data_IF_305465005814
#
_entry.id   IF_305465005814
#
_cell.length_a   1.000
_cell.length_b   1.000
_cell.length_c   1.000
_cell.angle_alpha   90.00
_cell.angle_beta   90.00
_cell.angle_gamma   90.00
#
_symmetry.space_group_name_H-M   'P 1'
#
loop_
_entity.id
_entity.type
_entity.pdbx_description
1 polymer ?
#
# COMPACT_ATOMS: atom_id res chain seq x y z
N UNK A 1 20.34 24.46 41.83
CA UNK A 1 21.21 25.14 40.52
C UNK A 1 20.96 23.93 39.03
N UNK A 2 20.79 24.75 38.18
CA UNK A 2 20.87 23.82 37.20
C UNK A 2 21.72 23.12 36.78
N UNK A 3 22.18 21.34 36.60
CA UNK A 3 23.59 20.80 36.58
C UNK A 3 24.16 20.83 35.31
N UNK A 4 23.40 20.92 34.04
CA UNK A 4 23.84 20.69 33.00
C UNK A 4 23.59 21.74 32.62
N UNK A 5 23.99 22.08 30.91
CA UNK A 5 24.04 23.63 30.01
C UNK A 5 22.28 23.36 29.63
N UNK A 6 21.59 22.05 29.26
CA UNK A 6 20.91 21.75 28.69
C UNK A 6 19.41 22.12 29.79
N UNK A 7 19.52 21.89 31.18
CA UNK A 7 18.66 22.30 32.04
C UNK A 7 18.88 23.52 32.18
N UNK A 8 19.98 24.13 32.47
CA UNK A 8 19.51 26.35 32.12
C UNK A 8 18.96 26.47 30.81
N UNK A 9 19.21 26.24 30.04
CA UNK A 9 18.43 26.57 28.86
C UNK A 9 16.63 26.43 28.45
N UNK A 10 16.55 25.19 29.18
CA UNK A 10 15.01 24.99 29.45
C UNK A 10 14.39 25.91 30.65
N UNK A 11 15.50 26.22 31.40
CA UNK A 11 14.92 26.97 32.94
C UNK A 11 14.89 28.50 32.14
N UNK A 12 15.80 28.65 31.20
CA UNK A 12 15.40 30.26 30.57
C UNK A 12 14.44 30.15 29.66
N UNK A 13 14.09 29.00 28.85
CA UNK A 13 12.72 29.19 27.83
C UNK A 13 11.37 29.03 28.88
N UNK A 14 11.94 28.39 30.01
CA UNK A 14 10.56 28.34 31.06
C UNK A 14 10.09 29.36 31.71
N UNK A 15 11.15 30.83 32.35
CA UNK A 15 11.28 31.73 33.47
C UNK A 15 10.73 32.79 32.25
N UNK A 16 11.32 32.90 30.76
CA UNK A 16 11.53 33.95 29.99
C UNK A 16 12.71 34.93 30.34
N UNK A 17 13.27 34.82 31.44
CA UNK A 17 14.42 35.68 31.96
C UNK A 17 15.71 36.25 30.67
N UNK A 18 15.60 37.22 30.40
CA UNK A 18 16.24 37.63 29.22
C UNK A 18 15.59 37.98 27.76
N UNK A 19 14.42 36.93 27.76
CA UNK A 19 13.90 37.50 26.70
C UNK A 19 13.70 38.62 25.79
N UNK A 20 13.97 38.39 24.77
CA UNK A 20 14.18 40.10 23.85
C UNK A 20 13.47 39.54 22.86
N UNK A 21 12.19 39.16 22.62
CA UNK A 21 11.08 38.44 21.81
C UNK A 21 9.98 38.09 22.33
N UNK A 22 9.22 38.13 21.97
CA UNK A 22 7.69 37.14 22.39
C UNK A 22 6.83 37.63 21.28
N UNK A 23 5.88 35.72 21.00
CA UNK A 23 5.03 36.07 19.99
C UNK A 23 3.65 35.67 20.72
N UNK A 24 2.93 36.10 19.41
CA UNK A 24 1.35 35.76 20.08
C UNK A 24 0.87 34.81 19.05
N UNK A 25 1.17 33.16 19.74
CA UNK A 25 0.70 31.90 18.70
C UNK A 25 -0.64 31.41 19.40
N UNK A 26 -1.47 30.91 17.54
CA UNK A 26 -2.56 30.75 17.90
C UNK A 26 -3.93 31.15 17.54
N UNK A 27 -5.53 30.68 17.44
CA UNK A 27 -6.32 31.72 16.77
C UNK A 27 -7.33 31.92 18.27
N UNK A 28 -8.32 32.97 17.69
CA UNK A 28 -9.42 32.87 18.84
C UNK A 28 -8.79 32.65 20.74
N UNK A 29 -9.47 32.46 21.00
CA UNK A 29 -9.49 32.67 22.38
C UNK A 29 -8.06 31.27 23.18
N UNK A 30 -7.46 30.79 22.14
CA UNK A 30 -6.39 29.65 21.96
C UNK A 30 -4.82 30.97 21.96
N UNK A 31 -5.14 31.73 21.95
CA UNK A 31 -3.45 32.71 21.88
C UNK A 31 -3.36 32.78 22.86
N UNK A 32 -2.22 32.24 23.05
CA UNK A 32 -0.90 32.43 24.09
C UNK A 32 0.35 33.46 23.38
N UNK A 33 0.40 34.15 24.74
CA UNK A 33 2.10 34.66 24.65
C UNK A 33 3.05 34.50 24.86
N UNK A 34 3.97 33.64 24.07
CA UNK A 34 5.40 33.01 24.11
C UNK A 34 6.61 33.43 24.55
N UNK A 35 7.43 34.24 25.42
CA UNK A 35 8.72 34.35 25.31
C UNK A 35 9.76 33.61 24.70
N UNK A 36 10.63 34.30 24.27
CA UNK A 36 11.89 33.37 23.48
C UNK A 36 12.88 34.59 23.83
N UNK A 37 14.32 33.92 23.12
CA UNK A 37 15.46 34.49 23.14
C UNK A 37 16.11 34.70 21.01
N UNK A 38 15.99 35.17 20.80
CA UNK A 38 16.44 35.96 19.27
C UNK A 38 17.78 35.03 19.12
N UNK A 39 18.63 35.34 19.59
CA UNK A 39 20.18 34.78 19.37
C UNK A 39 20.23 33.16 19.30
N UNK A 40 19.22 32.56 20.15
CA UNK A 40 18.66 31.06 19.74
C UNK A 40 18.09 31.00 19.12
N UNK A 41 17.04 31.41 19.08
CA UNK A 41 16.05 31.26 17.36
C UNK A 41 16.77 31.45 15.76
N UNK A 42 17.75 31.93 16.02
CA UNK A 42 18.27 32.59 14.48
C UNK A 42 19.61 31.75 14.39
N UNK A 43 19.82 31.32 15.53
CA UNK A 43 21.01 29.81 15.87
C UNK A 43 20.03 28.47 14.76
N UNK A 44 18.70 28.44 15.39
CA UNK A 44 18.20 27.04 14.62
C UNK A 44 17.30 27.61 13.18
N UNK A 45 17.16 28.87 13.02
CA UNK A 45 16.21 28.53 11.93
C UNK A 45 16.94 30.05 10.73
N UNK A 46 17.30 29.56 9.95
CA UNK A 46 17.91 30.64 8.95
C UNK A 46 15.97 31.62 8.43
N UNK A 47 15.11 31.02 8.75
CA UNK A 47 13.65 32.04 8.75
C UNK A 47 13.55 33.28 9.66
N UNK A 48 14.07 32.75 11.48
CA UNK A 48 14.03 33.45 12.05
C UNK A 48 15.05 34.48 11.74
N UNK A 49 16.39 34.06 11.63
CA UNK A 49 17.44 34.59 11.26
C UNK A 49 17.57 36.18 10.56
N UNK A 50 16.47 35.95 9.25
CA UNK A 50 15.99 36.81 8.11
C UNK A 50 14.62 37.15 8.60
N UNK A 51 14.06 36.78 9.97
CA UNK A 51 13.00 37.54 10.08
C UNK A 51 13.41 38.74 11.16
N UNK A 52 14.21 38.52 12.10
CA UNK A 52 15.04 39.37 12.99
C UNK A 52 16.04 40.84 12.40
N UNK A 53 16.79 40.01 11.71
CA UNK A 53 17.60 40.93 10.57
C UNK A 53 17.12 41.93 10.11
N UNK A 54 15.95 41.74 9.22
CA UNK A 54 14.60 42.83 8.50
C UNK A 54 14.61 43.59 9.47
N UNK A 55 13.85 43.40 10.41
CA UNK A 55 13.21 44.03 11.74
C UNK A 55 14.10 44.99 12.48
N UNK A 56 15.14 44.95 12.58
CA UNK A 56 16.37 45.56 13.58
C UNK A 56 17.44 46.43 12.56
N UNK A 57 17.21 46.37 11.11
CA UNK A 57 17.08 47.38 9.69
C UNK A 57 16.43 48.36 9.26
N UNK A 58 14.95 47.89 10.04
CA UNK A 58 13.82 48.49 9.42
C UNK A 58 13.41 48.94 10.28
N UNK A 59 13.45 49.45 12.27
CA UNK A 59 12.91 49.44 13.03
C UNK A 59 11.31 50.38 13.04
N UNK A 60 10.97 51.11 11.53
CA UNK A 60 10.17 51.98 11.56
C UNK A 60 9.26 51.72 10.53
N UNK A 61 9.58 50.27 9.55
CA UNK A 61 8.50 49.96 8.66
C UNK A 61 7.55 48.78 9.75
N UNK A 62 6.09 49.08 9.60
CA UNK A 62 5.19 48.14 10.10
C UNK A 62 5.36 46.75 8.76
N UNK A 63 6.42 45.93 9.35
CA UNK A 63 6.60 44.70 8.87
C UNK A 63 5.09 43.86 8.21
N UNK A 64 4.79 43.04 7.76
CA UNK A 64 3.02 42.49 7.60
C UNK A 64 2.95 41.51 8.74
N UNK A 65 3.96 41.53 9.39
CA UNK A 65 3.99 40.49 10.88
C UNK A 65 3.68 41.81 11.91
N UNK A 66 2.63 42.16 11.90
CA UNK A 66 2.05 44.14 13.05
C UNK A 66 2.67 43.47 14.30
N UNK A 67 4.03 44.23 14.75
CA UNK A 67 3.68 44.52 16.15
C UNK A 67 2.76 45.11 16.73
N UNK A 68 1.68 44.63 16.54
CA UNK A 68 0.52 45.04 17.63
C UNK A 68 1.14 44.54 18.90
N UNK A 69 1.89 45.89 20.41
CA UNK A 69 2.16 45.59 21.18
C UNK A 69 3.60 45.14 21.27
N UNK A 70 4.36 45.03 20.14
CA UNK A 70 5.67 44.41 20.33
C UNK A 70 5.63 42.87 19.97
N UNK A 71 4.53 42.28 19.77
CA UNK A 71 5.17 40.74 19.72
C UNK A 71 4.70 40.56 18.11
N UNK A 72 5.01 39.14 18.06
CA UNK A 72 5.22 38.86 17.09
C UNK A 72 3.81 37.90 16.55
N UNK A 73 3.02 38.09 15.46
CA UNK A 73 1.90 36.99 15.38
C UNK A 73 2.14 36.00 14.91
N UNK A 74 1.58 34.99 15.48
CA UNK A 74 1.80 33.41 14.21
C UNK A 74 0.27 32.53 14.58
N UNK A 75 -0.52 33.32 13.61
CA UNK A 75 -2.04 32.91 14.12
C UNK A 75 -2.00 31.32 13.38
N UNK A 76 -1.41 30.81 12.33
CA UNK A 76 -1.56 29.66 11.59
C UNK A 76 -1.11 27.95 12.48
N UNK A 77 -0.43 28.23 13.61
CA UNK A 77 0.35 27.30 14.40
C UNK A 77 -0.50 27.06 15.64
N UNK A 78 -0.57 26.33 16.27
CA UNK A 78 -1.53 26.07 17.62
C UNK A 78 0.01 26.35 18.71
N UNK A 79 -0.45 26.95 19.70
CA UNK A 79 0.34 27.02 21.02
C UNK A 79 1.40 25.78 21.42
N UNK A 80 0.55 24.78 21.53
CA UNK A 80 1.14 23.47 21.54
C UNK A 80 2.57 23.06 20.84
N UNK A 81 2.14 23.13 19.82
CA UNK A 81 3.11 22.90 18.29
C UNK A 81 4.29 23.69 18.41
N UNK A 82 4.17 25.36 18.89
CA UNK A 82 5.00 26.14 18.92
C UNK A 82 5.94 25.88 20.22
N UNK A 83 5.42 25.20 21.29
CA UNK A 83 6.25 25.16 22.81
C UNK A 83 6.48 24.18 21.94
N UNK A 84 6.50 22.95 21.54
CA UNK A 84 7.39 21.80 21.47
C UNK A 84 8.57 22.18 20.55
N UNK A 85 8.35 22.90 19.21
CA UNK A 85 9.36 23.65 18.77
C UNK A 85 10.48 24.73 19.51
N UNK A 86 10.00 25.41 20.25
CA UNK A 86 10.47 26.12 21.22
C UNK A 86 11.40 25.12 22.15
N UNK A 87 10.89 24.07 23.29
CA UNK A 87 11.89 23.12 23.71
C UNK A 87 12.55 21.65 22.92
N UNK A 88 12.42 21.91 21.25
CA UNK A 88 13.51 21.52 20.96
C UNK A 88 14.43 22.08 20.33
N UNK A 89 14.55 23.60 19.96
CA UNK A 89 15.23 24.59 19.64
C UNK A 89 15.92 25.11 20.84
N UNK A 90 16.34 24.63 22.12
CA UNK A 90 16.72 25.13 23.12
C UNK A 90 16.83 23.99 23.70
N UNK A 91 17.19 22.21 23.90
CA UNK A 91 17.10 21.34 24.14
C UNK A 91 17.06 20.35 23.52
N UNK A 92 17.19 20.00 22.31
CA UNK A 92 16.54 19.17 21.46
C UNK A 92 15.37 18.08 22.02
N UNK A 93 14.76 18.91 23.54
CA UNK A 93 13.56 18.44 24.04
C UNK A 93 12.34 18.18 23.08
N UNK A 94 11.57 16.60 22.96
CA UNK A 94 11.03 16.24 22.33
C UNK A 94 9.82 15.61 23.35
N UNK A 95 9.66 15.49 24.69
CA UNK A 95 8.75 15.09 25.81
C UNK A 95 7.82 15.04 25.46
N UNK A 96 6.69 16.42 24.82
CA UNK A 96 5.97 16.85 24.81
C UNK A 96 5.25 16.71 23.35
N UNK A 97 6.29 16.00 22.54
CA UNK A 97 5.70 15.47 21.06
C UNK A 97 4.68 14.40 21.34
N UNK A 98 3.68 14.22 20.37
CA UNK A 98 2.79 13.26 20.64
C UNK A 98 1.99 12.90 19.58
N UNK A 99 0.94 12.21 19.22
CA UNK A 99 -0.51 12.27 18.22
C UNK A 99 -0.94 13.08 17.78
N UNK A 100 -1.54 14.10 18.84
CA UNK A 100 -2.22 15.14 18.72
C UNK A 100 -1.08 16.00 18.12
N UNK A 101 -0.28 16.71 18.23
CA UNK A 101 0.35 17.39 17.94
C UNK A 101 1.47 17.53 16.84
N UNK A 102 2.00 16.10 16.25
CA UNK A 102 2.90 16.08 15.40
C UNK A 102 2.90 16.60 14.19
N UNK A 103 1.56 16.47 13.91
CA UNK A 103 1.68 16.85 11.91
C UNK A 103 1.75 18.84 12.22
N UNK A 104 0.91 19.48 13.34
CA UNK A 104 1.14 20.83 13.70
C UNK A 104 3.01 21.10 14.17
N UNK A 105 3.58 20.06 15.14
CA UNK A 105 4.96 20.27 15.12
C UNK A 105 5.78 20.23 13.90
N UNK A 106 5.60 19.11 12.72
CA UNK A 106 5.89 19.17 11.32
C UNK A 106 5.93 20.06 10.47
N UNK A 107 4.30 20.75 10.13
CA UNK A 107 4.38 22.04 9.86
C UNK A 107 4.83 22.92 10.61
N UNK A 108 4.85 23.28 12.03
CA UNK A 108 5.78 24.72 12.34
C UNK A 108 7.31 24.35 12.31
N UNK A 109 8.30 23.40 11.74
CA UNK A 109 9.43 22.83 11.73
C UNK A 109 9.75 22.93 10.36
N UNK A 110 8.50 23.01 9.52
CA UNK A 110 8.94 23.25 7.83
C UNK A 110 8.90 24.77 7.71
N UNK A 111 7.67 25.25 8.40
CA UNK A 111 7.58 26.74 7.63
C UNK A 111 8.81 27.40 8.32
N UNK A 112 9.62 26.80 9.84
CA UNK A 112 10.43 27.79 10.01
C UNK A 112 11.68 27.16 10.37
N UNK A 113 12.18 26.12 8.74
CA UNK A 113 13.40 25.73 8.32
C UNK A 113 14.31 24.76 9.99
N UNK A 114 13.31 24.24 10.55
CA UNK A 114 14.67 23.49 11.65
C UNK A 114 14.07 22.51 11.23
N UNK A 115 15.19 22.08 9.85
CA UNK A 115 15.68 20.57 9.92
C UNK A 115 15.77 19.14 10.45
N UNK A 116 16.63 19.69 11.86
CA UNK A 116 16.69 18.70 12.70
C UNK A 116 14.87 18.09 13.36
N UNK A 117 14.12 19.29 13.36
CA UNK A 117 13.09 18.53 14.18
C UNK A 117 11.96 18.27 12.48
N UNK A 118 12.17 18.91 11.69
CA UNK A 118 11.09 18.04 10.60
C UNK A 118 11.53 16.55 10.34
N UNK A 119 13.43 16.10 10.53
CA UNK A 119 13.69 14.57 10.65
C UNK A 119 12.68 13.95 11.77
N UNK A 120 13.20 14.26 12.76
CA UNK A 120 12.23 14.05 14.36
C UNK A 120 10.93 13.41 14.59
N UNK A 121 9.79 14.36 13.38
CA UNK A 121 8.60 14.43 12.93
C UNK A 121 8.37 13.26 11.84
N UNK A 122 9.33 13.41 11.08
CA UNK A 122 9.13 11.96 9.80
C UNK A 122 9.51 10.69 10.14
N UNK A 123 9.88 10.77 11.49
CA UNK A 123 10.51 9.54 11.92
C UNK A 123 9.19 8.33 12.99
N UNK A 124 8.32 9.52 13.28
CA UNK A 124 7.38 9.68 14.42
C UNK A 124 6.21 8.06 14.02
N UNK A 125 5.97 7.11 15.36
CA UNK A 125 5.14 6.01 14.82
C UNK A 125 3.71 6.40 14.12
N UNK A 126 4.00 5.79 12.96
CA UNK A 126 2.16 5.82 12.31
C UNK A 126 1.15 5.75 13.21
N UNK A 127 1.04 4.77 14.10
CA UNK A 127 0.05 4.04 14.48
C UNK A 127 -0.22 4.74 15.61
N UNK A 128 0.83 5.16 15.99
CA UNK A 128 -0.09 6.53 17.08
C UNK A 128 -0.21 7.91 16.90
N UNK A 129 -0.51 7.76 15.50
CA UNK A 129 -1.65 9.07 14.92
C UNK A 129 -3.16 8.81 15.44
N UNK A 130 -3.72 9.68 15.85
CA UNK A 130 -5.11 9.49 16.08
C UNK A 130 -5.94 9.49 14.30
N UNK A 131 -5.39 10.22 13.42
CA UNK A 131 -5.89 9.75 11.97
C UNK A 131 -5.05 10.28 10.99
N UNK A 132 -4.75 8.81 10.18
CA UNK A 132 -3.27 8.63 9.38
C UNK A 132 -3.80 9.29 7.82
N UNK A 133 -5.13 9.24 7.85
CA UNK A 133 -5.56 9.83 6.32
C UNK A 133 -4.90 11.69 6.34
N UNK A 134 -5.35 12.17 7.82
CA UNK A 134 -5.13 13.45 7.75
C UNK A 134 -3.84 13.51 7.39
N UNK A 135 -2.76 12.51 8.49
CA UNK A 135 -1.72 12.74 8.32
C UNK A 135 -0.90 12.81 7.40
N UNK A 136 -1.33 11.54 6.37
CA UNK A 136 -0.78 11.48 5.30
C UNK A 136 -1.03 12.77 4.39
N UNK A 137 -1.93 13.25 4.00
CA UNK A 137 -2.80 14.33 3.36
C UNK A 137 -1.64 15.59 4.08
N UNK A 138 -1.42 15.66 4.83
CA UNK A 138 -0.36 17.32 5.13
C UNK A 138 0.75 16.72 5.26
N UNK A 139 1.41 15.28 5.03
CA UNK A 139 2.57 14.89 4.92
C UNK A 139 2.93 15.53 3.32
N UNK A 140 2.10 15.23 2.62
CA UNK A 140 2.05 15.37 1.10
C UNK A 140 1.95 16.92 0.72
N UNK A 141 1.15 17.65 1.33
CA UNK A 141 1.62 19.07 1.57
C UNK A 141 2.58 19.96 1.63
N UNK A 142 3.35 19.20 2.54
CA UNK A 142 4.76 19.27 3.31
C UNK A 142 6.08 19.15 2.25
N UNK A 143 5.77 17.88 1.07
CA UNK A 143 6.74 17.52 0.17
C UNK A 143 7.09 16.28 1.05
N UNK A 144 6.74 15.75 2.12
CA UNK A 144 7.50 14.80 3.19
C UNK A 144 6.95 13.56 2.51
N UNK A 145 7.71 13.06 1.49
CA UNK A 145 7.15 11.69 0.73
C UNK A 145 7.42 10.67 1.80
N UNK A 146 8.25 10.44 2.38
CA UNK A 146 8.72 9.22 2.49
C UNK A 146 7.80 9.23 3.62
N UNK A 147 7.03 9.88 4.56
CA UNK A 147 6.30 9.64 5.58
C UNK A 147 5.21 9.16 5.62
N UNK A 148 4.66 10.82 3.85
CA UNK A 148 3.40 9.95 3.44
C UNK A 148 3.40 8.88 2.44
N UNK A 149 4.76 8.23 2.30
CA UNK A 149 4.46 6.59 2.16
C UNK A 149 4.48 5.84 2.94
N UNK A 150 4.83 5.91 4.38
CA UNK A 150 4.59 5.09 5.38
C UNK A 150 3.31 5.17 5.79
N UNK A 151 2.43 6.27 5.75
CA UNK A 151 1.41 6.57 6.01
C UNK A 151 0.36 5.31 5.24
N UNK A 152 0.17 5.51 3.77
CA UNK A 152 -0.04 4.80 2.96
C UNK A 152 0.36 3.16 3.16
N UNK A 153 1.70 2.80 3.60
CA UNK A 153 1.50 1.69 3.79
C UNK A 153 0.77 1.01 5.44
N UNK A 154 1.13 1.67 5.89
CA UNK A 154 0.20 1.73 7.32
C UNK A 154 -1.42 1.51 7.02
N UNK A 155 -2.18 2.53 5.85
CA UNK A 155 -3.37 2.30 5.60
C UNK A 155 -3.41 0.89 4.89
N UNK A 156 -2.45 0.56 3.88
CA UNK A 156 -3.04 -0.83 3.21
C UNK A 156 -3.12 -2.23 4.20
N UNK A 157 -1.87 -1.83 5.50
CA UNK A 157 -1.76 -2.82 6.49
C UNK A 157 -3.36 -2.77 7.14
N UNK A 158 -3.43 -2.00 7.59
CA UNK A 158 -4.93 -1.45 8.34
C UNK A 158 -5.89 -1.42 8.27
N UNK A 159 -6.54 -2.09 6.23
CA UNK A 159 -7.49 -0.85 5.54
C UNK A 159 -8.78 -1.65 5.76
N UNK A 160 -8.75 -2.73 6.47
CA UNK A 160 -10.36 -3.46 6.97
C UNK A 160 -10.97 -2.43 8.22
N UNK A 161 -9.73 -1.93 9.25
CA UNK A 161 -10.49 -1.49 10.33
C UNK A 161 -10.55 0.19 9.85
N UNK A 162 -9.30 0.73 9.41
CA UNK A 162 -9.44 2.01 8.60
C UNK A 162 -10.61 2.60 7.76
N UNK A 163 -11.12 1.68 6.94
CA UNK A 163 -12.27 1.97 5.97
C UNK A 163 -13.71 1.94 6.70
N UNK A 164 -13.55 1.19 7.91
CA UNK A 164 -14.70 1.28 8.76
C UNK A 164 -14.87 2.77 9.97
N UNK A 165 -13.50 3.26 10.01
CA UNK A 165 -13.84 4.05 10.61
C UNK A 165 -14.83 5.21 10.30
N UNK A 166 -14.86 6.63 11.74
CA UNK A 166 -15.48 8.23 11.05
C UNK A 166 -14.39 8.57 10.37
N UNK A 167 -12.89 8.48 10.32
CA UNK A 167 -12.38 9.76 9.84
C UNK A 167 -12.15 9.24 8.45
N UNK A 168 -12.22 7.85 8.17
CA UNK A 168 -12.69 7.78 6.21
C UNK A 168 -13.52 8.74 5.85
N UNK A 169 -15.01 8.82 6.17
CA UNK A 169 -16.04 9.30 6.18
C UNK A 169 -15.86 10.81 5.94
N UNK A 170 -14.35 11.66 6.85
CA UNK A 170 -14.00 12.57 6.22
C UNK A 170 -12.99 13.09 5.12
N UNK A 171 -12.48 12.14 4.68
CA UNK A 171 -11.68 12.42 3.24
C UNK A 171 -12.56 12.87 2.23
N UNK A 172 -11.48 13.13 1.28
CA UNK A 172 -11.82 13.68 0.13
C UNK A 172 -11.90 12.41 -0.80
N UNK A 173 -12.54 13.24 -2.18
CA UNK A 173 -12.98 12.57 -3.11
C UNK A 173 -11.38 11.54 -3.85
N UNK A 174 -10.16 12.91 -3.87
CA UNK A 174 -9.33 12.28 -4.59
C UNK A 174 -8.39 11.38 -3.86
N UNK A 175 -8.55 11.43 -2.04
CA UNK A 175 -7.94 10.85 -1.15
C UNK A 175 -8.30 9.48 -1.36
N UNK A 176 -9.71 9.22 -1.41
CA UNK A 176 -10.91 8.24 -1.28
C UNK A 176 -10.28 7.25 -2.94
N UNK A 177 -9.69 7.93 -3.86
CA UNK A 177 -9.98 7.40 -5.17
C UNK A 177 -8.36 7.12 -5.24
N UNK A 178 -7.53 7.65 -4.04
CA UNK A 178 -6.09 6.98 -4.29
C UNK A 178 -5.99 5.95 -3.26
N UNK A 179 -6.79 5.62 -1.86
CA UNK A 179 -6.73 4.56 -1.21
C UNK A 179 -7.39 3.60 -2.30
N UNK A 180 -8.45 3.86 -2.64
CA UNK A 180 -8.98 2.09 -3.21
C UNK A 180 -8.46 2.06 -4.62
N UNK A 181 -7.54 2.74 -5.43
CA UNK A 181 -7.14 2.37 -6.76
C UNK A 181 -5.62 1.68 -6.31
N UNK A 182 -5.62 1.39 -4.90
CA UNK A 182 -4.25 1.01 -4.47
C UNK A 182 -4.53 -0.57 -4.71
N UNK A 183 -3.76 -1.98 -6.01
CA UNK A 183 -3.45 -3.08 -5.35
C UNK A 183 -3.01 -3.37 -3.89
N UNK A 184 -2.26 -2.89 -3.25
CA UNK A 184 -1.50 -3.26 -1.90
C UNK A 184 -2.61 -3.22 -0.54
N UNK A 185 -3.89 -2.83 -0.55
CA UNK A 185 -5.16 -2.84 0.24
C UNK A 185 -5.00 -3.77 0.42
N UNK A 186 -5.04 -4.09 2.33
CA UNK A 186 -4.97 -5.86 2.60
C UNK A 186 -6.07 -5.81 2.88
N UNK A 187 -7.27 -6.99 1.95
CA UNK A 187 -8.92 -6.78 2.66
C UNK A 187 -9.15 -7.91 1.57
N UNK A 188 -10.03 -8.96 2.73
CA UNK A 188 -10.32 -10.39 2.15
C UNK A 188 -11.31 -10.22 1.13
N UNK A 189 -12.05 -9.01 1.22
CA UNK A 189 -13.23 -8.90 0.05
C UNK A 189 -13.70 -7.46 -0.27
N UNK A 190 -13.70 -7.41 -1.62
CA UNK A 190 -14.14 -5.99 -2.55
C UNK A 190 -15.35 -5.64 -1.62
N UNK A 191 -16.53 -6.69 -1.68
CA UNK A 191 -17.54 -5.88 -0.62
C UNK A 191 -17.44 -5.25 0.19
N UNK A 192 -16.47 -5.15 1.26
CA UNK A 192 -15.68 -4.37 2.15
C UNK A 192 -15.82 -2.92 1.69
N UNK A 193 -14.95 -3.06 0.60
CA UNK A 193 -14.60 -1.25 -0.23
C UNK A 193 -15.89 -1.22 -0.56
N UNK A 194 -16.94 -1.75 -1.34
CA UNK A 194 -18.24 -1.35 -1.63
C UNK A 194 -19.26 -0.66 -0.82
N UNK A 195 -18.78 -1.15 0.49
CA UNK A 195 -19.69 -0.78 1.65
C UNK A 195 -19.18 0.74 1.89
N UNK A 196 -17.99 0.69 2.18
CA UNK A 196 -16.72 1.50 3.07
C UNK A 196 -17.32 2.89 1.77
N UNK A 197 -17.06 2.61 0.36
CA UNK A 197 -17.64 4.00 -0.72
C UNK A 197 -19.02 4.22 -0.45
N UNK A 198 -20.34 3.56 -0.50
CA UNK A 198 -21.49 3.72 0.24
C UNK A 198 -21.62 4.46 1.42
N UNK A 199 -21.17 4.10 2.03
CA UNK A 199 -20.92 4.62 3.82
C UNK A 199 -20.38 6.52 3.65
N UNK A 200 -19.08 6.17 2.52
CA UNK A 200 -18.42 7.59 2.09
C UNK A 200 -19.48 8.43 1.62
N UNK A 201 -20.05 7.98 0.26
CA UNK A 201 -21.15 8.50 -0.63
C UNK A 201 -22.75 9.32 0.49
N UNK A 202 -23.11 8.53 1.23
CA UNK A 202 -23.97 8.81 2.29
C UNK A 202 -23.97 10.13 3.25
N UNK A 203 -22.68 9.85 3.44
CA UNK A 203 -22.17 11.06 4.19
C UNK A 203 -21.89 12.19 3.84
N UNK A 204 -21.31 11.77 2.31
CA UNK A 204 -21.03 12.85 1.69
C UNK A 204 -22.78 13.97 0.70
N UNK A 205 -23.66 12.93 0.65
CA UNK A 205 -24.82 13.52 0.17
C UNK A 205 -25.27 14.13 1.71
N UNK A 206 -25.19 13.83 2.92
CA UNK A 206 -25.73 14.27 4.06
C UNK A 206 -24.80 16.12 4.11
N UNK A 207 -23.65 15.85 4.03
CA UNK A 207 -22.95 17.07 3.94
C UNK A 207 -23.48 18.01 2.94
N UNK A 208 -23.66 17.65 1.74
CA UNK A 208 -24.48 18.14 0.42
C UNK A 208 -25.58 18.64 0.53
N UNK A 209 -26.37 18.06 1.52
CA UNK A 209 -27.58 17.94 1.81
C UNK A 209 -29.15 17.69 0.88
N UNK A 210 -28.29 16.69 0.31
CA UNK A 210 -28.62 15.94 -1.06
C UNK A 210 -29.30 14.32 -0.24
N UNK A 211 -31.01 14.07 -1.02
CA UNK A 211 -30.96 12.71 -0.68
C UNK A 211 -30.40 11.80 -1.06
N UNK A 212 -29.58 10.61 -0.05
CA UNK A 212 -28.52 9.67 -0.30
C UNK A 212 -29.58 8.36 -1.63
N UNK A 213 -29.82 8.89 -2.46
CA UNK A 213 -30.73 7.97 -3.78
C UNK A 213 -29.74 7.14 -4.36
N UNK A 214 -29.73 6.63 -5.48
CA UNK A 214 -28.94 5.65 -5.89
C UNK A 214 -28.16 6.45 -7.20
N UNK A 215 -29.23 7.58 -7.41
CA UNK A 215 -28.62 8.45 -8.64
C UNK A 215 -27.77 9.38 -7.69
N UNK A 216 -27.77 10.30 -6.91
CA UNK A 216 -26.63 11.07 -6.04
C UNK A 216 -25.86 10.41 -5.48
N UNK A 217 -26.00 9.08 -5.07
CA UNK A 217 -24.57 8.08 -4.66
C UNK A 217 -23.57 7.85 -5.93
N UNK A 218 -23.92 7.51 -6.78
CA UNK A 218 -23.57 7.25 -8.47
C UNK A 218 -22.67 8.44 -8.60
N UNK A 219 -23.30 9.74 -8.71
CA UNK A 219 -22.82 11.06 -9.17
C UNK A 219 -21.65 11.54 -7.84
N UNK A 220 -21.76 11.19 -6.57
CA UNK A 220 -20.88 11.62 -5.82
C UNK A 220 -19.47 10.66 -5.56
N UNK A 221 -19.86 9.46 -5.88
CA UNK A 221 -18.48 8.53 -5.85
C UNK A 221 -17.87 8.79 -7.24
N UNK A 222 -18.23 8.86 -7.86
CA UNK A 222 -18.07 9.25 -9.48
C UNK A 222 -16.87 8.34 -10.18
N UNK A 223 -15.92 8.91 -10.30
CA UNK A 223 -14.55 8.13 -11.40
C UNK A 223 -14.05 6.92 -9.51
N UNK A 224 -14.19 6.95 -8.88
CA UNK A 224 -13.71 5.89 -7.60
C UNK A 224 -14.41 4.72 -7.66
N UNK A 225 -16.08 4.56 -8.73
CA UNK A 225 -17.03 3.57 -8.91
C UNK A 225 -15.92 2.51 -9.56
N UNK A 226 -14.93 2.79 -10.74
CA UNK A 226 -14.45 2.12 -11.49
C UNK A 226 -13.42 1.58 -10.84
N UNK A 227 -12.68 1.89 -9.67
CA UNK A 227 -11.44 1.40 -8.46
C UNK A 227 -12.00 0.40 -7.95
N UNK A 228 -13.59 0.02 -7.93
CA UNK A 228 -14.26 -0.84 -7.40
C UNK A 228 -13.55 -2.40 -8.12
N UNK A 229 -13.65 -3.72 -7.69
CA UNK A 229 -13.36 -5.19 -8.66
C UNK A 229 -14.86 -5.57 -8.39
N UNK A 230 -15.41 -5.00 -8.77
CA UNK A 230 -17.21 -5.92 -8.96
C UNK A 230 -17.14 -7.05 -9.12
N UNK A 231 -16.15 -7.70 -10.64
CA UNK A 231 -15.88 -8.82 -10.72
C UNK A 231 -15.50 -9.81 -9.80
N UNK A 232 -15.06 -9.55 -9.05
CA UNK A 232 -14.70 -10.24 -7.73
C UNK A 232 -15.45 -10.73 -6.52
N UNK A 233 -16.42 -9.87 -6.69
CA UNK A 233 -17.47 -10.31 -5.56
C UNK A 233 -18.22 -10.87 -5.83
N UNK A 234 -18.37 -11.97 -4.67
CA UNK A 234 -19.77 -12.91 -4.77
C UNK A 234 -20.63 -12.80 -5.62
N UNK A 235 -20.90 -13.80 -6.28
CA UNK A 235 -22.25 -13.82 -7.27
C UNK A 235 -23.87 -13.67 -6.59
N UNK A 236 -23.32 -14.21 -5.26
CA UNK A 236 -24.38 -13.92 -4.24
C UNK A 236 -24.52 -12.84 -3.63
N UNK A 237 -23.83 -12.43 -3.18
CA UNK A 237 -23.68 -11.24 -2.39
C UNK A 237 -23.57 -9.84 -3.28
N UNK A 238 -23.61 -9.90 -4.59
CA UNK A 238 -23.51 -9.00 -5.87
C UNK A 238 -24.79 -9.14 -6.05
N UNK A 239 -25.94 -10.04 -6.13
CA UNK A 239 -27.20 -10.08 -6.76
C UNK A 239 -27.83 -9.37 -5.32
N UNK A 240 -27.36 -9.92 -4.16
CA UNK A 240 -28.11 -9.29 -3.09
C UNK A 240 -27.86 -7.97 -2.46
N UNK A 241 -26.96 -7.52 -2.64
CA UNK A 241 -26.48 -5.82 -2.25
C UNK A 241 -26.26 -5.54 -3.34
N UNK A 242 -25.20 -5.74 -4.43
CA UNK A 242 -25.12 -4.31 -5.19
C UNK A 242 -26.09 -4.33 -6.22
N UNK A 243 -26.59 -5.28 -6.95
CA UNK A 243 -28.09 -5.23 -7.76
C UNK A 243 -29.06 -3.97 -7.22
N UNK A 244 -29.38 -4.77 -5.96
CA UNK A 244 -30.74 -3.58 -5.73
C UNK A 244 -30.42 -2.16 -5.24
N UNK A 245 -28.66 -2.17 -5.23
CA UNK A 245 -28.55 -0.45 -4.84
C UNK A 245 -29.09 0.41 -5.72
N UNK A 246 -29.21 -0.05 -6.91
CA UNK A 246 -28.91 0.61 -8.42
C UNK A 246 -28.37 1.41 -8.62
N UNK A 247 -27.40 1.62 -7.95
CA UNK A 247 -25.88 2.44 -8.49
C UNK A 247 -25.24 2.20 -9.80
N UNK A 248 -25.46 0.52 -10.10
CA UNK A 248 -24.54 0.51 -11.20
C UNK A 248 -25.84 0.55 -12.60
N UNK A 249 -25.71 0.80 -13.64
CA UNK A 249 -26.22 1.04 -14.60
C UNK A 249 -26.51 -0.72 -15.44
N UNK A 250 -27.59 -0.40 -15.64
CA UNK A 250 -27.55 -2.07 -16.83
C UNK A 250 -26.53 -2.85 -17.90
N UNK A 251 -25.84 -2.27 -18.39
CA UNK A 251 -24.75 -2.14 -18.94
C UNK A 251 -23.47 -3.06 -18.22
N UNK A 252 -23.23 -2.16 -16.74
CA UNK A 252 -22.14 -2.90 -16.47
C UNK A 252 -22.66 -3.93 -15.21
N UNK A 253 -23.82 -4.04 -14.86
CA UNK A 253 -24.57 -5.07 -13.93
C UNK A 253 -24.60 -6.74 -14.92
N UNK A 254 -24.59 -6.18 -16.63
CA UNK A 254 -24.77 -7.34 -17.30
C UNK A 254 -23.15 -7.67 -17.70
N UNK A 255 -22.19 -6.84 -17.84
CA UNK A 255 -20.81 -7.01 -17.86
C UNK A 255 -20.56 -7.60 -16.75
N UNK A 256 -20.81 -7.47 -15.32
CA UNK A 256 -20.09 -8.01 -14.36
C UNK A 256 -21.17 -9.41 -14.17
N UNK A 257 -22.02 -9.95 -14.41
CA UNK A 257 -22.95 -10.94 -14.52
C UNK A 257 -22.12 -11.96 -15.48
N UNK A 258 -22.16 -11.79 -16.90
CA UNK A 258 -21.48 -12.69 -17.78
C UNK A 258 -19.91 -12.70 -17.38
N UNK A 259 -18.86 -11.90 -16.88
CA UNK A 259 -17.86 -12.23 -15.96
C UNK A 259 -17.87 -13.35 -15.18
N UNK A 260 -18.88 -13.39 -14.36
CA UNK A 260 -19.52 -14.63 -13.38
C UNK A 260 -19.37 -15.72 -13.71
N UNK A 261 -20.37 -15.99 -15.02
CA UNK A 261 -20.37 -16.67 -15.88
C UNK A 261 -19.29 -17.34 -16.93
N UNK A 262 -18.69 -16.52 -17.05
CA UNK A 262 -17.19 -17.21 -17.92
C UNK A 262 -15.90 -16.02 -17.46
N UNK A 263 -15.12 -16.49 -16.58
CA UNK A 263 -14.34 -15.70 -16.10
C UNK A 263 -13.16 -16.23 -16.44
N UNK A 264 -13.05 -17.13 -17.56
CA UNK A 264 -11.35 -17.90 -18.44
C UNK A 264 -11.56 -16.71 -19.92
N UNK A 265 -12.67 -16.14 -20.36
CA UNK A 265 -12.88 -15.47 -21.37
C UNK A 265 -12.61 -13.88 -21.60
N UNK A 266 -11.19 -13.89 -21.28
CA UNK A 266 -10.88 -11.90 -21.09
C UNK A 266 -11.03 -11.58 -22.27
N UNK A 267 -10.86 -12.26 -23.73
CA UNK A 267 -11.11 -11.93 -25.29
C UNK A 267 -11.90 -11.92 -25.20
N UNK A 268 -13.49 -11.84 -24.93
CA UNK A 268 -14.78 -11.79 -25.44
C UNK A 268 -14.90 -10.47 -25.60
N UNK A 269 -15.16 -9.95 -27.09
CA UNK A 269 -15.97 -8.58 -27.63
C UNK A 269 -17.38 -8.63 -27.30
N UNK A 270 -17.68 -8.78 -25.85
CA UNK A 270 -19.20 -9.06 -25.93
C UNK A 270 -19.85 -7.58 -25.83
N UNK A 271 -21.82 -7.56 -26.26
CA UNK A 271 -22.28 -6.32 -26.36
C UNK A 271 -22.10 -5.72 -24.97
N UNK A 272 -21.37 -6.16 -24.25
CA UNK A 272 -20.85 -4.70 -22.71
C UNK A 272 -19.84 -5.08 -22.60
N UNK A 273 -18.91 -3.89 -22.59
CA UNK A 273 -17.49 -3.84 -22.07
C UNK A 273 -17.37 -3.86 -20.73
N UNK A 274 -16.08 -4.92 -20.24
CA UNK A 274 -15.72 -4.99 -18.68
C UNK A 274 -15.27 -3.44 -18.56
N UNK A 275 -15.91 -2.42 -17.69
CA UNK A 275 -15.30 -1.28 -17.20
C UNK A 275 -14.13 -1.54 -15.94
N UNK A 276 -14.52 -2.53 -14.96
CA UNK A 276 -13.95 -2.91 -13.95
C UNK A 276 -13.01 -3.34 -13.76
N UNK A 277 -11.92 -2.89 -13.01
CA UNK A 277 -10.68 -3.78 -13.25
C UNK A 277 -11.02 -5.85 -12.54
N UNK A 278 -10.69 -6.43 -13.30
CA UNK A 278 -10.61 -7.81 -12.67
C UNK A 278 -9.87 -9.06 -12.33
N UNK A 279 -8.37 -7.97 -11.63
CA UNK A 279 -6.97 -8.63 -11.24
C UNK A 279 -7.56 -8.60 -9.81
N UNK A 280 -6.93 -9.63 -8.99
CA UNK A 280 -7.27 -9.24 -7.75
C UNK A 280 -6.20 -8.46 -6.67
N UNK A 281 -6.10 -7.64 -5.67
CA UNK A 281 -5.27 -7.39 -5.11
C UNK A 281 -3.94 -8.20 -4.32
N UNK A 282 -3.35 -6.95 -4.28
CA UNK A 282 -1.65 -7.05 -4.48
C UNK A 282 -1.79 -8.30 -3.06
N UNK A 283 -2.12 -9.61 -2.78
CA UNK A 283 -2.32 -9.98 -1.44
C UNK A 283 -0.70 -10.59 -0.69
N UNK A 284 0.00 -9.82 0.55
CA UNK A 284 0.97 -10.14 0.47
C UNK A 284 1.28 -11.53 1.39
N UNK A 285 0.03 -12.23 0.44
CA UNK A 285 0.82 -13.92 0.60
C UNK A 285 1.85 -14.49 0.44
N UNK A 286 3.09 -14.24 1.58
CA UNK A 286 4.42 -15.36 1.64
C UNK A 286 4.08 -16.55 0.80
N UNK A 287 3.36 -17.05 1.02
CA UNK A 287 3.45 -18.34 0.31
C UNK A 287 1.69 -18.52 -0.40
N UNK A 288 1.63 -19.90 -1.63
CA UNK A 288 0.78 -19.73 -2.51
C UNK A 288 0.59 -21.03 -3.13
N UNK A 289 -0.40 -21.39 -3.77
CA UNK A 289 -0.44 -23.09 -4.09
C UNK A 289 -0.88 -22.44 -5.79
N UNK A 290 -0.09 -22.69 -6.97
CA UNK A 290 -0.52 -22.88 -8.34
C UNK A 290 -0.95 -24.62 -8.55
N UNK A 291 -2.08 -24.44 -9.26
CA UNK A 291 -2.84 -26.17 -9.42
C UNK A 291 -2.79 -25.66 -11.18
N UNK A 292 -2.77 -26.84 -11.83
CA UNK A 292 -2.77 -26.83 -13.45
C UNK A 292 -3.49 -28.22 -13.88
N UNK A 293 -4.44 -28.55 -14.30
CA UNK A 293 -5.23 -29.79 -15.20
C UNK A 293 -4.60 -29.53 -16.63
N UNK A 294 -3.51 -30.42 -17.10
CA UNK A 294 -3.37 -30.97 -18.30
C UNK A 294 -4.33 -31.68 -18.81
N UNK A 295 -5.52 -31.26 -19.36
CA UNK A 295 -6.69 -31.93 -20.38
C UNK A 295 -5.87 -32.25 -22.12
N UNK A 296 -6.63 -33.73 -22.19
CA UNK A 296 -6.44 -33.91 -23.28
C UNK A 296 -4.79 -34.28 -23.51
N UNK A 297 -4.44 -35.00 -22.28
CA UNK A 297 -3.07 -34.75 -22.34
C UNK A 297 -2.03 -35.94 -23.08
N UNK A 298 -2.67 -36.94 -23.41
CA UNK A 298 -2.47 -37.52 -24.51
C UNK A 298 -2.60 -37.03 -25.67
N UNK A 299 -2.81 -36.26 -26.12
CA UNK A 299 -2.69 -35.46 -27.56
C UNK A 299 -1.44 -34.33 -26.97
N UNK A 300 -1.50 -33.59 -25.99
CA UNK A 300 -0.67 -33.01 -25.54
C UNK A 300 0.89 -33.73 -25.75
N UNK A 301 1.07 -34.87 -25.18
CA UNK A 301 2.38 -35.35 -25.35
C UNK A 301 3.06 -35.78 -26.97
N UNK A 302 2.28 -35.54 -28.06
CA UNK A 302 2.14 -36.42 -29.32
C UNK A 302 2.86 -34.88 -30.15
N UNK A 303 2.45 -33.10 -29.51
CA UNK A 303 2.74 -32.11 -30.11
C UNK A 303 3.80 -31.80 -30.21
N UNK A 304 4.37 -30.61 -31.22
CA UNK A 304 5.47 -30.06 -31.51
C UNK A 304 6.65 -30.35 -29.94
N UNK A 305 7.95 -30.43 -29.98
CA UNK A 305 8.63 -29.89 -28.94
C UNK A 305 8.41 -28.23 -28.80
N UNK A 306 8.68 -28.16 -27.57
CA UNK A 306 8.72 -26.08 -27.48
C UNK A 306 7.36 -26.23 -27.07
N UNK A 307 6.02 -26.55 -27.15
CA UNK A 307 5.00 -26.32 -27.11
C UNK A 307 4.82 -26.49 -25.60
N UNK A 308 4.40 -24.93 -25.19
CA UNK A 308 4.03 -24.88 -23.48
C UNK A 308 2.53 -24.38 -23.41
N UNK A 309 2.06 -25.08 -22.60
CA UNK A 309 0.78 -24.72 -21.63
C UNK A 309 0.93 -24.22 -20.34
N UNK A 310 0.27 -22.90 -20.47
CA UNK A 310 0.49 -21.84 -18.96
C UNK A 310 -0.72 -22.77 -17.91
N UNK A 311 -0.68 -22.22 -16.51
CA UNK A 311 -2.01 -22.19 -15.47
C UNK A 311 -2.29 -21.16 -15.70
N UNK A 312 -3.82 -20.36 -14.87
CA UNK A 312 -3.69 -19.58 -14.16
C UNK A 312 -2.94 -19.00 -13.18
N UNK A 313 -2.18 -17.63 -13.48
CA UNK A 313 -1.47 -16.55 -12.74
C UNK A 313 -2.22 -16.46 -10.93
N UNK A 314 -0.78 -16.88 -10.16
CA UNK A 314 -1.60 -15.97 -8.90
C UNK A 314 -0.32 -15.01 -8.58
N UNK A 315 -0.23 -14.09 -7.93
CA UNK A 315 0.32 -13.02 -7.06
C UNK A 315 1.15 -13.41 -5.69
N UNK A 316 2.29 -13.77 -5.21
CA UNK A 316 2.70 -13.77 -4.02
C UNK A 316 3.86 -12.74 -4.04
N UNK A 317 3.83 -12.59 -2.81
CA UNK A 317 5.04 -10.98 -2.85
C UNK A 317 4.67 -9.69 -4.05
N UNK A 318 3.40 -9.55 -4.25
CA UNK A 318 3.53 -8.65 -5.50
C UNK A 318 3.95 -9.65 -7.10
N UNK A 319 4.30 -10.55 -7.06
CA UNK A 319 5.39 -10.59 -8.53
C UNK A 319 4.05 -11.61 -8.60
N UNK A 320 3.82 -11.84 -10.40
CA UNK A 320 2.61 -12.77 -10.76
C UNK A 320 3.62 -13.94 -11.01
N UNK A 321 3.13 -15.20 -10.54
CA UNK A 321 3.78 -16.73 -11.22
C UNK A 321 2.82 -17.43 -11.73
N UNK A 322 3.60 -18.49 -12.67
CA UNK A 322 2.55 -19.77 -13.49
C UNK A 322 3.27 -20.76 -13.43
N UNK A 323 2.56 -21.69 -13.42
CA UNK A 323 3.16 -22.60 -14.02
C UNK A 323 2.93 -23.13 -15.76
N UNK A 324 4.36 -23.24 -15.92
CA UNK A 324 4.61 -24.31 -17.38
C UNK A 324 4.77 -24.94 -17.63
N UNK A 325 4.32 -25.64 -18.43
CA UNK A 325 4.22 -27.72 -19.33
C UNK A 325 4.43 -27.16 -20.19
N UNK A 326 5.90 -27.49 -20.34
CA UNK A 326 6.50 -27.71 -21.65
C UNK A 326 6.86 -29.06 -22.03
N UNK A 327 6.77 -29.16 -23.80
CA UNK A 327 7.23 -30.55 -24.23
C UNK A 327 8.87 -30.43 -24.25
N UNK A 328 9.67 -31.09 -23.91
CA UNK A 328 11.27 -31.26 -24.35
C UNK A 328 12.02 -31.91 -24.78
N UNK A 329 12.86 -32.09 -25.55
CA UNK A 329 13.67 -33.10 -26.17
C UNK A 329 14.77 -33.39 -25.78
N UNK A 330 15.41 -34.19 -25.19
CA UNK A 330 17.16 -33.98 -25.20
C UNK A 330 18.14 -33.97 -26.56
N UNK A 331 18.85 -33.49 -26.32
CA UNK A 331 19.41 -33.49 -27.95
C UNK A 331 19.99 -34.36 -28.16
N UNK A 332 18.96 -34.22 -29.85
CA UNK A 332 19.65 -34.93 -30.46
C UNK A 332 18.78 -36.97 -30.10
N UNK A 333 17.24 -36.99 -29.42
CA UNK A 333 16.41 -37.91 -29.33
C UNK A 333 15.14 -37.60 -29.87
N UNK A 334 14.28 -38.29 -30.23
CA UNK A 334 13.04 -38.42 -30.36
C UNK A 334 12.36 -38.57 -29.25
N UNK A 335 12.73 -38.63 -27.56
CA UNK A 335 12.23 -38.74 -26.29
C UNK A 335 11.96 -37.55 -26.27
N UNK A 336 9.99 -37.22 -25.63
CA UNK A 336 9.75 -36.59 -25.01
C UNK A 336 9.40 -36.44 -23.76
N UNK A 337 9.43 -35.02 -23.08
CA UNK A 337 9.43 -35.24 -21.61
C UNK A 337 8.62 -33.93 -21.57
N UNK A 338 8.10 -34.06 -20.15
CA UNK A 338 7.23 -33.23 -19.56
C UNK A 338 8.40 -32.22 -18.83
N UNK A 339 8.41 -30.70 -19.07
CA UNK A 339 9.40 -29.62 -18.72
C UNK A 339 7.73 -29.26 -17.77
N UNK A 340 8.17 -29.40 -15.93
CA UNK A 340 7.32 -28.57 -15.20
C UNK A 340 8.26 -27.38 -14.59
N UNK A 341 7.52 -26.56 -14.56
CA UNK A 341 8.43 -25.19 -14.29
C UNK A 341 7.78 -24.25 -13.73
N UNK A 342 7.65 -23.43 -12.41
CA UNK A 342 7.45 -21.87 -11.81
C UNK A 342 7.93 -20.76 -12.47
N UNK A 343 7.19 -20.27 -13.08
CA UNK A 343 7.61 -18.78 -14.53
C UNK A 343 6.90 -17.69 -13.27
N UNK A 344 7.60 -16.96 -12.98
CA UNK A 344 7.52 -15.38 -12.68
C UNK A 344 7.10 -14.87 -14.01
N UNK A 345 6.20 -14.13 -14.38
CA UNK A 345 5.63 -13.64 -15.87
C UNK A 345 5.84 -11.83 -15.41
N UNK A 346 6.76 -11.24 -14.46
CA UNK A 346 6.80 -10.10 -14.27
C UNK A 346 7.62 -9.19 -15.21
N UNK A 347 7.44 -8.10 -16.06
CA UNK A 347 8.01 -7.70 -16.54
C UNK A 347 9.72 -7.39 -16.71
N UNK A 348 10.70 -7.28 -17.85
CA UNK A 348 11.99 -7.88 -18.37
C UNK A 348 12.22 -6.50 -17.48
N UNK A 349 11.91 -5.29 -17.80
CA UNK A 349 12.50 -3.93 -17.43
C UNK A 349 12.74 -3.63 -16.46
N UNK A 350 11.72 -4.24 -15.51
CA UNK A 350 11.78 -3.99 -14.15
C UNK A 350 12.94 -4.99 -12.95
N UNK A 351 13.36 -4.18 -12.29
CA UNK A 351 14.38 -4.93 -11.47
C UNK A 351 14.34 -5.11 -9.88
N UNK A 352 13.74 -6.57 -9.99
CA UNK A 352 13.03 -7.29 -8.98
C UNK A 352 13.79 -8.24 -9.12
N UNK A 353 13.83 -9.38 -7.63
CA UNK A 353 14.50 -10.24 -7.58
C UNK A 353 13.41 -10.83 -6.33
N UNK A 354 13.44 -12.51 -6.30
CA UNK A 354 12.43 -13.30 -5.20
C UNK A 354 13.10 -14.46 -4.90
N UNK A 355 13.65 -14.70 -3.57
CA UNK A 355 14.28 -16.01 -3.28
C UNK A 355 12.78 -16.53 -2.41
N UNK A 356 12.26 -17.65 -3.41
CA UNK A 356 11.50 -18.55 -2.68
C UNK A 356 11.77 -20.47 -2.79
N UNK A 357 11.48 -21.26 -2.10
CA UNK A 357 11.49 -22.19 -2.06
C UNK A 357 9.52 -23.02 -2.91
N UNK A 358 10.09 -23.79 -3.55
CA UNK A 358 9.07 -24.34 -4.70
C UNK A 358 8.62 -25.75 -4.31
N UNK A 359 7.20 -26.28 -4.46
CA UNK A 359 7.26 -27.43 -3.68
C UNK A 359 6.63 -28.09 -5.30
N UNK A 360 6.74 -28.88 -6.06
CA UNK A 360 6.32 -29.18 -7.58
C UNK A 360 5.28 -30.80 -7.22
N UNK A 361 4.50 -30.63 -7.08
CA UNK A 361 3.68 -32.10 -6.98
C UNK A 361 2.83 -32.31 -8.51
N UNK A 362 3.14 -33.94 -9.09
CA UNK A 362 2.14 -34.20 -10.11
C UNK A 362 1.41 -35.52 -8.82
N UNK A 363 0.07 -34.95 -9.00
CA UNK A 363 -1.31 -35.54 -7.61
C UNK A 363 -1.25 -36.64 -8.55
N UNK A 364 -1.21 -37.50 -7.61
CA UNK A 364 -2.01 -38.93 -7.51
C UNK A 364 -3.38 -39.06 -7.85
N UNK A 365 -4.22 -39.94 -8.83
CA UNK A 365 -5.73 -40.02 -9.34
C UNK A 365 -6.37 -41.35 -8.51
N UNK A 366 -5.06 -42.17 -7.92
CA UNK A 366 -5.39 -43.38 -7.41
C UNK A 366 -4.94 -43.47 -5.89
N UNK A 367 -6.57 -43.56 -5.07
CA UNK A 367 -6.16 -44.05 -3.71
C UNK A 367 -5.61 -44.84 -3.31
N UNK A 368 -4.56 -44.38 -2.49
CA UNK A 368 -3.31 -44.70 -1.94
C UNK A 368 -2.15 -44.57 -2.33
N UNK A 369 -2.16 -44.20 -3.43
CA UNK A 369 -0.98 -44.06 -4.08
C UNK A 369 -0.55 -42.57 -4.01
N UNK A 370 0.98 -42.47 -3.34
CA UNK A 370 1.39 -40.89 -3.20
C UNK A 370 1.42 -40.13 -4.64
N UNK A 371 1.75 -38.84 -4.17
CA UNK A 371 2.01 -37.60 -5.32
C UNK A 371 3.66 -37.58 -5.62
N UNK A 372 3.92 -37.72 -6.53
CA UNK A 372 5.17 -37.43 -7.49
C UNK A 372 5.68 -36.09 -6.82
N UNK A 373 6.05 -35.85 -5.94
CA UNK A 373 7.28 -34.39 -5.24
C UNK A 373 8.48 -34.38 -5.24
N UNK A 374 8.96 -32.97 -5.74
CA UNK A 374 10.05 -32.75 -5.98
C UNK A 374 10.03 -30.98 -5.20
N UNK A 375 11.44 -30.13 -5.17
CA UNK A 375 11.69 -29.12 -4.80
C UNK A 375 12.60 -28.57 -5.12
N UNK A 376 12.61 -27.00 -5.17
CA UNK A 376 13.99 -26.32 -5.50
C UNK A 376 13.69 -25.42 -4.50
N UNK A 377 15.27 -24.61 -4.41
CA UNK A 377 15.31 -23.08 -3.47
C UNK A 377 15.45 -22.61 -4.55
N UNK A 378 15.31 -21.28 -5.20
CA UNK A 378 15.60 -20.73 -6.15
C UNK A 378 15.72 -18.40 -6.16
N UNK A 379 16.80 -18.17 -6.71
CA UNK A 379 16.59 -17.09 -6.80
C UNK A 379 15.87 -16.02 -8.11
N UNK A 380 14.37 -16.44 -8.42
CA UNK A 380 14.05 -15.38 -9.29
C UNK A 380 14.33 -14.25 -9.82
N UNK A 381 14.79 -13.64 -10.72
CA UNK A 381 15.10 -12.34 -11.24
C UNK A 381 15.03 -12.06 -12.81
N UNK A 382 14.64 -10.88 -13.07
CA UNK A 382 14.36 -10.67 -14.12
C UNK A 382 15.64 -11.29 -15.58
N UNK A 383 16.42 -11.96 -15.10
CA UNK A 383 17.52 -12.87 -15.94
C UNK A 383 17.41 -13.95 -15.74
N UNK A 384 16.67 -14.58 -14.40
CA UNK A 384 16.39 -16.11 -14.13
C UNK A 384 14.64 -15.95 -13.70
N UNK A 385 13.50 -15.97 -14.79
CA UNK A 385 12.50 -15.64 -14.59
C UNK A 385 11.46 -17.52 -14.42
N UNK A 386 12.51 -18.30 -14.96
CA UNK A 386 11.62 -19.78 -14.65
C UNK A 386 12.64 -20.39 -14.08
N UNK A 387 12.17 -21.55 -13.49
CA UNK A 387 13.00 -22.57 -12.71
C UNK A 387 11.87 -23.65 -12.36
N UNK A 388 12.73 -25.02 -12.93
CA UNK A 388 11.63 -26.00 -12.77
C UNK A 388 12.87 -27.40 -13.18
N UNK A 389 11.77 -28.35 -13.59
CA UNK A 389 12.36 -30.02 -13.69
C UNK A 389 12.30 -30.15 -15.38
N UNK A 390 12.71 -31.09 -15.99
CA UNK A 390 12.55 -31.35 -17.24
C UNK A 390 12.38 -32.76 -17.43
N UNK A 391 12.35 -33.64 -16.33
CA UNK A 391 12.83 -34.90 -16.30
C UNK A 391 11.58 -36.19 -15.62
N UNK A 392 10.55 -35.22 -16.42
CA UNK A 392 9.50 -36.68 -16.52
C UNK A 392 9.15 -37.36 -17.74
N UNK A 393 9.15 -38.28 -17.73
CA UNK A 393 8.63 -39.01 -19.72
C UNK A 393 7.20 -39.12 -19.09
N UNK A 394 6.77 -38.88 -20.89
CA UNK A 394 5.31 -39.05 -21.08
C UNK A 394 5.01 -40.22 -20.87
N UNK A 395 5.53 -41.04 -21.25
CA UNK A 395 5.20 -42.56 -21.04
C UNK A 395 5.26 -43.14 -19.65
N UNK A 396 6.06 -42.69 -18.54
CA UNK A 396 6.31 -42.96 -17.15
C UNK A 396 4.98 -42.37 -16.39
N UNK A 397 4.61 -41.16 -16.89
CA UNK A 397 3.23 -40.38 -16.55
C UNK A 397 1.94 -41.14 -16.79
N UNK A 398 1.81 -41.62 -17.80
CA UNK A 398 0.34 -42.28 -18.63
C UNK A 398 0.29 -43.71 -18.43
N UNK A 399 1.70 -44.29 -17.93
CA UNK A 399 1.56 -45.36 -16.81
C UNK A 399 0.74 -45.96 -15.95
N UNK A 400 -1.03 -46.45 -16.16
CA UNK A 400 -1.94 -46.46 -15.59
C UNK A 400 -1.47 -47.59 -14.15
N UNK A 401 -0.71 -48.16 -13.75
CA UNK A 401 -0.27 -49.02 -12.59
C UNK A 401 0.41 -47.75 -12.15
N UNK A 402 0.78 -46.59 -12.63
CA UNK A 402 1.49 -45.19 -11.38
C UNK A 402 0.68 -44.24 -10.72
N UNK A 403 -0.74 -44.47 -11.59
CA UNK A 403 -2.00 -43.89 -11.34
C UNK A 403 -1.54 -42.02 -10.93
N UNK A 404 -0.52 -41.52 -12.25
CA UNK A 404 -0.37 -40.15 -12.15
C UNK A 404 -1.45 -39.52 -13.18
N UNK A 405 -1.84 -40.19 -14.44
CA UNK A 405 -2.48 -39.99 -15.53
C UNK A 405 -4.43 -40.57 -15.15
N UNK A 406 -5.07 -39.65 -14.95
CA UNK A 406 -6.61 -39.92 -15.24
C UNK A 406 -7.16 -40.60 -16.79
N UNK A 407 -6.77 -41.75 -16.72
CA UNK A 407 -6.72 -42.35 -17.96
C UNK A 407 -9.08 -42.08 -18.52
N UNK A 408 -9.47 -41.77 -17.90
CA UNK A 408 -11.25 -41.47 -17.88
C UNK A 408 -11.31 -40.19 -18.84
N UNK A 409 -10.38 -39.48 -17.87
CA UNK A 409 -10.83 -37.87 -18.33
C UNK A 409 -9.55 -37.64 -19.44
N UNK A 410 -8.53 -37.71 -19.71
CA UNK A 410 -7.22 -38.08 -20.04
C UNK A 410 -6.75 -37.16 -19.57
N UNK A 411 -6.21 -36.78 -17.91
CA UNK A 411 -5.70 -35.69 -17.32
C UNK A 411 -4.70 -35.94 -16.50
N UNK A 412 -3.57 -34.90 -16.42
CA UNK A 412 -2.50 -34.78 -15.46
C UNK A 412 -2.57 -33.60 -14.67
N UNK A 413 -2.88 -33.47 -13.29
CA UNK A 413 -2.62 -32.87 -12.59
C UNK A 413 -1.38 -31.94 -11.77
N UNK A 414 -1.08 -30.89 -12.16
CA UNK A 414 0.18 -30.29 -11.76
C UNK A 414 -0.16 -29.39 -10.62
N UNK A 415 0.83 -29.34 -9.22
CA UNK A 415 0.64 -28.22 -8.07
C UNK A 415 2.39 -28.02 -7.70
N UNK A 416 2.77 -26.88 -7.59
CA UNK A 416 3.63 -26.30 -7.28
C UNK A 416 2.98 -25.32 -5.81
N UNK A 417 3.03 -25.85 -5.04
CA UNK A 417 3.60 -24.95 -3.84
C UNK A 417 4.65 -24.03 -3.39
N UNK A 418 4.74 -22.29 -3.25
CA UNK A 418 5.70 -21.56 -3.00
C UNK A 418 5.42 -20.61 -1.87
N UNK A 419 7.00 -21.19 -1.46
CA UNK A 419 7.34 -19.66 -0.71
C UNK A 419 8.34 -19.18 -0.18
N UNK A 420 8.27 -18.06 0.19
CA UNK A 420 9.02 -16.75 -0.47
C UNK A 420 9.48 -16.78 1.21
N UNK A 421 10.88 -17.20 1.37
CA UNK A 421 11.70 -16.63 2.64
C UNK A 421 11.58 -15.07 2.84
N UNK A 422 11.34 -14.75 3.81
CA UNK A 422 11.64 -13.36 4.82
C UNK A 422 13.16 -13.56 5.06
N UNK A 423 14.14 -12.09 5.04
CA UNK A 423 15.43 -12.17 4.77
C UNK A 423 15.52 -12.38 6.37
N UNK A 424 16.24 -13.41 6.92
CA UNK A 424 17.26 -13.45 8.50
C UNK A 424 18.24 -12.08 8.22
N UNK A 425 18.10 -11.14 8.61
CA UNK A 425 18.76 -10.27 8.42
C UNK A 425 20.46 -10.79 8.97
N UNK A 426 21.35 -10.20 7.77
CA UNK A 426 22.57 -10.81 7.97
C UNK A 426 23.05 -9.58 8.75
N UNK A 427 23.36 -9.90 9.89
CA UNK A 427 24.74 -9.58 10.63
C UNK A 427 25.62 -8.64 9.66
N UNK A 428 25.92 -6.91 9.35
CA UNK A 428 27.00 -6.75 8.81
C UNK A 428 28.02 -7.16 9.76
N UNK A 429 28.68 -8.31 9.54
CA UNK A 429 30.35 -8.36 10.16
C UNK A 429 31.12 -7.24 9.84
N UNK A 430 31.05 -6.07 11.34
CA UNK A 430 31.80 -5.15 11.13
C UNK A 430 33.30 -5.66 10.86
N UNK A 431 34.17 -5.40 10.03
CA UNK A 431 35.71 -5.30 9.34
C UNK A 431 36.04 -4.60 10.26
N UNK A 432 37.60 -4.83 10.67
CA UNK A 432 38.33 -4.01 11.48
C UNK A 432 38.73 -2.68 11.34
#
# INVERSE_FOLDING_TARGET
>A
MADNLVDRLKLMLNTGNGADIQFLVGQGEEKELLKAHKCIMMTASDVFESMFRFDDKNPKTETPSAKKNGSVEIPDISANAFKVMLSFIYAEDLSELNGDNAMGVLYAANKYNVSSLVKACSEFPINELPNVFFAHFQARLLNENDFSRRCLDYIDQNAETLLQSEEFLHIDQNMLCEILERDQLKIDNELTIWNAAIRWADERCAQMLIECSAKNRRDVIGPILYKIRFPLIEKRDFSKIIVPSCVLTMEELLAVFQYHCHPNLRDWHGQYPMEFPCHERISDQKEGTLTMQIEKFSEFAQEKAWTSRLSEGIYIKGLPWKICAEIRTKNNSTEKWLGFHLWCTAPKDESWSCKCSATFRIVSQKSGVKDVTKKIDHSFSNKSSISGFTNFTFLHLMDTEKGLYDKDEDIVTLVIDVNTEEQKGTKRKSTE
#
